data_IF_420487232310
#
_entry.id   IF_420487232310
#
_cell.length_a   1.000
_cell.length_b   1.000
_cell.length_c   1.000
_cell.angle_alpha   90.00
_cell.angle_beta   90.00
_cell.angle_gamma   90.00
#
_symmetry.space_group_name_H-M   'P 1'
#
loop_
_entity.id
_entity.type
_entity.pdbx_description
1 polymer ?
#
# COMPACT_ATOMS: atom_id res chain seq x y z
N UNK A 1 20.19 -13.09 9.09
CA UNK A 1 19.92 -11.35 8.86
C UNK A 1 17.82 -11.29 9.20
N UNK A 2 17.29 -10.09 9.39
CA UNK A 2 16.03 -9.70 9.57
C UNK A 2 15.63 -9.04 8.87
N UNK A 3 14.12 -9.72 8.57
CA UNK A 3 13.19 -9.14 7.27
C UNK A 3 12.88 -8.07 7.55
N UNK A 4 13.01 -7.26 6.00
CA UNK A 4 12.63 -5.34 6.30
C UNK A 4 11.53 -5.59 6.58
N UNK A 5 10.46 -6.36 6.12
CA UNK A 5 8.76 -6.08 6.38
C UNK A 5 8.27 -6.55 8.18
N UNK A 6 8.48 -7.57 8.28
CA UNK A 6 8.19 -7.85 9.99
C UNK A 6 9.28 -8.13 10.42
N UNK A 7 10.64 -7.87 10.74
CA UNK A 7 11.40 -7.93 11.57
C UNK A 7 11.81 -9.35 12.17
N UNK A 8 11.25 -10.29 11.78
CA UNK A 8 11.67 -11.94 11.92
C UNK A 8 12.44 -12.12 11.38
N UNK A 9 13.63 -13.11 12.07
CA UNK A 9 14.96 -13.47 11.60
C UNK A 9 14.41 -14.77 10.50
N UNK A 10 15.66 -14.16 9.32
CA UNK A 10 15.47 -15.11 7.73
C UNK A 10 16.99 -15.54 8.06
N UNK A 11 16.84 -17.37 8.00
CA UNK A 11 17.50 -18.05 7.67
C UNK A 11 18.10 -17.37 6.49
N UNK A 12 19.51 -17.29 6.16
CA UNK A 12 20.10 -17.22 4.40
C UNK A 12 21.26 -18.50 4.15
N UNK A 13 21.49 -19.35 5.18
CA UNK A 13 22.74 -20.62 4.40
C UNK A 13 22.20 -20.81 3.21
N UNK A 14 23.50 -20.50 2.33
CA UNK A 14 22.82 -20.99 1.02
C UNK A 14 23.01 -19.98 0.32
N UNK A 15 22.38 -19.16 0.33
CA UNK A 15 21.46 -17.54 -0.61
C UNK A 15 23.02 -17.23 -0.99
N UNK A 16 22.86 -16.44 -2.28
CA UNK A 16 23.39 -15.62 -3.03
C UNK A 16 23.13 -14.84 -3.91
N UNK A 17 23.87 -13.45 -3.64
CA UNK A 17 23.65 -12.42 -4.12
C UNK A 17 22.51 -12.47 -5.77
N UNK A 18 21.08 -11.92 -5.45
CA UNK A 18 20.41 -12.24 -6.58
C UNK A 18 19.64 -13.51 -6.36
N UNK A 19 19.70 -14.33 -5.21
CA UNK A 19 18.59 -15.36 -4.94
C UNK A 19 16.94 -13.88 -4.23
N UNK A 20 16.31 -15.32 -4.38
CA UNK A 20 14.79 -14.77 -3.73
C UNK A 20 14.57 -15.41 -2.50
N UNK A 21 14.67 -14.98 -1.34
CA UNK A 21 13.93 -15.76 -0.19
C UNK A 21 12.27 -15.47 0.29
N UNK A 22 11.89 -16.40 0.28
CA UNK A 22 10.40 -15.91 1.08
C UNK A 22 10.66 -16.11 2.18
N UNK A 23 9.77 -15.01 3.01
CA UNK A 23 9.00 -14.55 4.52
C UNK A 23 9.03 -15.74 4.92
N UNK A 24 8.42 -16.58 5.50
CA UNK A 24 7.53 -17.78 6.25
C UNK A 24 6.56 -16.86 7.02
N UNK A 25 7.28 -15.87 8.23
CA UNK A 25 6.46 -15.93 8.79
C UNK A 25 5.28 -14.67 8.34
N UNK A 26 5.22 -13.92 7.01
CA UNK A 26 4.61 -12.53 6.58
C UNK A 26 4.38 -12.77 5.06
N UNK A 27 5.06 -14.00 4.41
CA UNK A 27 4.97 -14.10 3.16
C UNK A 27 5.69 -12.78 1.92
N UNK A 28 6.49 -12.12 2.91
CA UNK A 28 7.01 -10.98 1.68
C UNK A 28 8.38 -11.77 0.93
N UNK A 29 8.29 -11.76 -0.65
CA UNK A 29 9.11 -12.00 -1.02
C UNK A 29 10.63 -11.21 -1.43
N UNK A 30 11.53 -11.69 -0.91
CA UNK A 30 12.98 -10.74 -1.02
C UNK A 30 14.02 -10.72 -1.62
N UNK A 31 14.70 -10.39 -2.05
CA UNK A 31 15.90 -10.19 -2.84
C UNK A 31 17.46 -10.11 -2.59
N UNK A 32 17.90 -10.69 -1.89
CA UNK A 32 19.70 -10.43 -1.22
C UNK A 32 20.40 -9.75 -3.05
N UNK A 33 20.54 -8.52 -2.55
CA UNK A 33 21.69 -7.85 -2.92
C UNK A 33 22.88 -7.50 -3.10
N UNK A 34 23.90 -7.49 -3.87
CA UNK A 34 25.01 -7.90 -3.95
C UNK A 34 26.06 -6.87 -3.20
N UNK A 35 25.11 -6.17 -2.03
CA UNK A 35 25.71 -5.46 -1.30
C UNK A 35 25.84 -6.34 0.14
N UNK A 36 24.48 -6.95 0.15
CA UNK A 36 24.20 -8.43 1.37
C UNK A 36 23.18 -7.27 1.74
N UNK A 37 22.51 -6.57 1.31
CA UNK A 37 20.84 -5.92 1.99
C UNK A 37 19.85 -6.77 1.18
N UNK A 38 18.62 -6.95 1.92
CA UNK A 38 17.48 -7.06 1.35
C UNK A 38 16.44 -5.93 0.53
N UNK A 39 16.08 -6.53 -0.89
CA UNK A 39 15.19 -5.65 -1.40
C UNK A 39 13.90 -6.13 -1.12
N UNK A 40 12.71 -5.45 -0.83
CA UNK A 40 11.49 -6.20 -1.20
C UNK A 40 10.79 -6.55 -2.63
N UNK A 41 10.59 -7.38 -2.62
CA UNK A 41 10.20 -8.28 -4.37
C UNK A 41 8.76 -8.05 -4.10
N UNK A 42 8.40 -8.98 -3.39
CA UNK A 42 6.77 -8.64 -3.27
C UNK A 42 6.43 -8.68 -1.72
N UNK A 43 5.26 -7.84 -1.84
CA UNK A 43 5.01 -7.46 -0.08
C UNK A 43 4.38 -8.47 0.30
N UNK A 44 4.34 -8.52 1.89
CA UNK A 44 3.59 -9.52 2.90
C UNK A 44 2.37 -10.07 2.33
N UNK A 45 1.71 -11.34 2.36
CA UNK A 45 0.79 -11.91 1.84
C UNK A 45 0.26 -13.48 2.62
N UNK A 46 -1.19 -13.22 2.74
CA UNK A 46 -1.78 -14.66 3.63
C UNK A 46 -2.90 -14.47 2.59
N UNK A 47 -3.15 -15.72 2.61
CA UNK A 47 -4.26 -15.90 2.51
C UNK A 47 -5.45 -15.93 3.36
N UNK A 48 -6.71 -15.15 2.75
CA UNK A 48 -7.33 -14.98 3.59
C UNK A 48 -7.93 -13.25 4.03
N UNK A 49 -7.13 -12.36 3.63
CA UNK A 49 -6.88 -11.22 3.96
C UNK A 49 -7.37 -10.09 3.46
N UNK A 50 -7.98 -8.97 4.29
CA UNK A 50 -8.83 -7.90 4.08
C UNK A 50 -8.28 -7.18 2.50
N UNK A 51 -7.30 -7.35 2.14
CA UNK A 51 -6.46 -7.09 0.98
C UNK A 51 -6.72 -7.85 -0.02
N UNK A 52 -7.63 -8.85 -0.19
CA UNK A 52 -8.11 -9.63 -1.67
C UNK A 52 -8.41 -8.56 -2.69
N UNK A 53 -7.59 -8.36 -3.76
CA UNK A 53 -7.85 -7.75 -5.12
C UNK A 53 -6.49 -6.83 -4.97
N UNK A 54 -5.29 -6.60 -4.17
CA UNK A 54 -4.40 -5.79 -4.11
C UNK A 54 -2.97 -6.50 -3.83
N UNK A 55 -2.22 -6.86 -5.24
CA UNK A 55 -0.79 -7.00 -5.01
C UNK A 55 0.03 -5.94 -5.49
N UNK A 56 1.11 -5.97 -4.90
CA UNK A 56 2.36 -5.11 -5.18
C UNK A 56 3.52 -5.69 -5.57
N UNK A 57 4.31 -5.06 -6.05
CA UNK A 57 5.68 -5.53 -6.33
C UNK A 57 6.58 -4.70 -6.84
N UNK A 58 7.78 -4.31 -6.48
CA UNK A 58 8.56 -3.57 -6.55
C UNK A 58 9.72 -3.66 -7.66
N UNK A 59 9.77 -2.99 -9.02
CA UNK A 59 11.16 -2.41 -9.84
C UNK A 59 11.70 -1.46 -9.56
N UNK A 60 12.72 -1.80 -9.21
CA UNK A 60 13.67 -0.84 -8.77
C UNK A 60 12.90 0.70 -8.25
N UNK A 61 13.05 1.84 -9.08
CA UNK A 61 12.57 2.88 -8.06
C UNK A 61 10.76 2.89 -8.68
N UNK A 62 10.66 2.16 -8.99
CA UNK A 62 9.41 1.95 -9.41
C UNK A 62 8.32 0.90 -7.98
N UNK A 63 6.74 0.65 -8.31
CA UNK A 63 5.93 -0.11 -7.23
C UNK A 63 5.39 -0.26 -8.65
N UNK A 64 5.10 -1.52 -8.77
CA UNK A 64 3.73 -1.72 -9.70
C UNK A 64 2.76 -2.24 -8.82
N UNK A 65 1.45 -1.92 -8.97
CA UNK A 65 0.14 -2.37 -8.11
C UNK A 65 -0.88 -3.24 -9.31
N UNK A 66 -0.76 -4.18 -8.80
CA UNK A 66 -1.97 -5.16 -9.40
C UNK A 66 -3.26 -5.23 -8.88
N UNK A 67 -4.42 -4.41 -9.47
CA UNK A 67 -5.57 -4.66 -8.88
C UNK A 67 -6.28 -5.70 -9.81
N UNK A 68 -6.90 -6.39 -8.75
CA UNK A 68 -8.21 -7.48 -9.48
C UNK A 68 -9.27 -7.61 -8.49
N UNK A 69 -10.43 -7.89 -9.38
CA UNK A 69 -11.93 -7.83 -8.94
C UNK A 69 -12.57 -8.68 -9.56
N UNK A 70 -13.08 -9.95 -9.09
CA UNK A 70 -13.42 -11.16 -10.23
C UNK A 70 -12.63 -11.51 -11.31
N UNK A 71 -13.11 -11.30 -12.56
CA UNK A 71 -12.08 -11.70 -13.51
C UNK A 71 -11.10 -10.88 -14.16
N UNK A 72 -11.31 -9.99 -14.09
CA UNK A 72 -10.78 -8.34 -13.77
C UNK A 72 -9.70 -8.22 -13.30
N UNK A 73 -8.56 -7.93 -14.07
CA UNK A 73 -6.90 -7.75 -13.65
C UNK A 73 -6.42 -6.26 -14.22
N UNK A 74 -6.16 -5.63 -13.63
CA UNK A 74 -5.25 -3.88 -14.07
C UNK A 74 -4.21 -3.56 -13.43
N UNK A 75 -2.93 -3.45 -13.98
CA UNK A 75 -2.32 -3.34 -13.28
C UNK A 75 -1.30 -1.27 -13.30
N UNK A 76 -0.83 -0.63 -12.88
CA UNK A 76 -0.59 0.29 -12.88
C UNK A 76 1.34 0.78 -12.10
N UNK A 77 1.91 1.34 -12.90
CA UNK A 77 2.97 1.26 -12.34
C UNK A 77 3.82 2.90 -11.87
N UNK A 78 3.81 3.17 -10.35
CA UNK A 78 4.03 4.29 -9.92
C UNK A 78 5.62 4.48 -9.09
N UNK A 79 5.83 5.63 -8.88
CA UNK A 79 7.16 5.50 -8.25
C UNK A 79 7.24 5.44 -7.02
N UNK A 80 7.50 4.70 -6.15
CA UNK A 80 7.74 4.62 -5.14
C UNK A 80 7.70 5.47 -3.97
N UNK A 81 8.56 6.40 -4.28
CA UNK A 81 9.02 8.19 -3.64
C UNK A 81 7.16 8.71 -3.58
N UNK A 82 6.75 8.89 -4.58
CA UNK A 82 5.52 9.59 -5.14
C UNK A 82 4.20 8.65 -4.36
N UNK A 83 4.79 7.53 -4.25
CA UNK A 83 2.98 6.34 -3.60
C UNK A 83 3.80 6.96 -2.11
N UNK A 84 4.51 6.76 -1.66
CA UNK A 84 5.16 7.16 -0.10
C UNK A 84 4.54 8.30 0.33
N UNK A 85 5.06 9.54 -0.13
CA UNK A 85 4.69 10.80 0.07
C UNK A 85 3.16 10.52 0.00
N UNK A 86 2.63 9.90 -1.06
CA UNK A 86 1.17 10.37 -1.03
C UNK A 86 0.32 9.75 0.25
N UNK A 87 0.92 8.49 0.49
CA UNK A 87 0.31 7.57 1.25
C UNK A 87 0.50 8.33 2.79
N UNK A 88 1.77 9.12 3.19
CA UNK A 88 1.75 10.14 4.10
C UNK A 88 1.10 11.51 3.89
N UNK A 89 0.71 11.86 3.37
CA UNK A 89 -0.07 12.82 3.02
C UNK A 89 -1.49 12.46 3.46
N UNK A 90 -1.68 11.27 3.37
CA UNK A 90 -3.29 10.80 3.66
C UNK A 90 -3.38 10.23 5.05
N UNK A 91 -1.87 10.08 5.73
CA UNK A 91 -1.68 9.35 7.03
C UNK A 91 -1.93 10.64 7.81
N UNK A 92 -1.01 12.01 7.48
CA UNK A 92 -1.19 13.19 8.09
C UNK A 92 -2.21 14.43 7.67
N UNK A 93 -2.93 14.33 6.70
CA UNK A 93 -4.03 14.91 6.60
C UNK A 93 -5.08 15.24 7.81
N UNK A 94 -5.26 14.19 8.52
CA UNK A 94 -5.30 14.51 9.67
C UNK A 94 -4.99 14.91 11.07
N UNK A 95 -4.81 16.08 10.69
CA UNK A 95 -4.46 17.32 11.66
C UNK A 95 -5.83 17.39 12.68
N UNK A 96 -5.02 17.55 13.75
CA UNK A 96 -6.29 17.95 15.17
C UNK A 96 -7.48 18.28 14.98
N UNK A 97 -8.57 17.64 15.69
CA UNK A 97 -10.08 18.24 15.98
C UNK A 97 -10.10 19.39 15.84
N UNK A 98 -10.77 20.08 14.55
CA UNK A 98 -12.06 20.81 14.36
C UNK A 98 -12.57 21.16 15.74
N UNK A 99 -12.39 22.53 16.64
CA UNK A 99 -13.43 22.64 17.51
C UNK A 99 -14.59 22.37 17.42
N UNK A 100 -15.50 20.96 18.22
CA UNK A 100 -16.78 20.58 18.00
C UNK A 100 -17.62 21.70 18.45
N UNK A 101 -18.19 22.84 17.55
CA UNK A 101 -19.17 23.88 17.78
C UNK A 101 -20.22 22.98 18.05
N UNK A 102 -20.87 22.83 19.61
CA UNK A 102 -21.89 22.40 19.78
C UNK A 102 -23.18 23.24 19.55
N UNK A 103 -23.79 22.70 18.17
CA UNK A 103 -25.33 22.56 17.97
C UNK A 103 -25.97 22.01 17.04
N UNK A 104 -26.95 21.73 16.75
CA UNK A 104 -27.59 20.60 15.93
C UNK A 104 -26.88 19.69 15.41
N UNK A 105 -27.45 18.42 15.19
CA UNK A 105 -27.00 16.70 14.60
C UNK A 105 -27.05 17.21 13.12
N UNK A 106 -25.43 17.69 12.58
CA UNK A 106 -25.31 17.40 11.46
C UNK A 106 -25.12 15.98 10.61
N UNK A 107 -25.85 16.25 9.37
CA UNK A 107 -25.35 14.86 8.21
C UNK A 107 -23.89 15.14 8.02
N UNK A 108 -23.58 13.97 8.88
CA UNK A 108 -22.15 13.46 8.82
C UNK A 108 -21.64 13.63 7.49
N UNK A 109 -21.12 14.20 6.56
CA UNK A 109 -20.51 14.00 5.36
C UNK A 109 -19.07 13.62 5.81
N UNK A 110 -18.25 12.97 4.48
CA UNK A 110 -17.64 11.96 5.19
C UNK A 110 -16.01 12.78 5.09
N UNK A 111 -14.86 12.84 5.47
CA UNK A 111 -14.08 13.64 5.38
C UNK A 111 -13.12 12.93 4.36
N UNK A 112 -13.24 13.33 3.47
CA UNK A 112 -12.11 12.92 1.89
C UNK A 112 -10.55 13.55 1.94
N UNK A 113 -9.60 13.24 2.07
CA UNK A 113 -8.14 13.35 1.73
C UNK A 113 -8.21 12.42 0.49
N UNK A 114 -7.74 13.49 -0.87
CA UNK A 114 -7.80 13.55 -1.86
C UNK A 114 -6.34 13.51 -2.40
N UNK A 115 -5.54 12.93 -3.24
CA UNK A 115 -4.04 13.18 -3.57
C UNK A 115 -3.95 12.47 -5.16
N UNK A 116 -3.02 12.90 -5.89
CA UNK A 116 -3.21 12.56 -7.47
C UNK A 116 -1.66 12.15 -7.56
N UNK A 117 -1.55 11.10 -8.70
CA UNK A 117 -0.56 10.40 -8.73
C UNK A 117 -0.29 10.21 -10.23
N UNK A 118 0.42 10.27 -10.71
CA UNK A 118 0.80 10.13 -12.22
C UNK A 118 1.60 8.43 -12.44
N UNK A 119 0.67 7.81 -13.52
CA UNK A 119 1.11 6.48 -13.82
C UNK A 119 1.91 6.45 -14.99
N UNK A 120 1.81 5.37 -15.52
CA UNK A 120 2.66 5.08 -16.48
C UNK A 120 1.31 5.06 -17.61
N UNK A 121 0.20 4.27 -17.03
CA UNK A 121 -0.91 4.86 -18.02
C UNK A 121 -1.85 6.20 -17.97
N UNK A 122 -1.43 7.07 -16.93
CA UNK A 122 -2.51 8.04 -16.89
C UNK A 122 -2.66 8.42 -15.26
N UNK A 123 -3.74 9.17 -14.95
CA UNK A 123 -3.64 9.58 -13.43
C UNK A 123 -4.48 8.60 -12.91
N UNK A 124 -3.75 8.18 -11.70
CA UNK A 124 -4.22 7.77 -10.65
C UNK A 124 -4.70 8.60 -9.32
N UNK A 125 -5.64 8.42 -8.59
CA UNK A 125 -6.27 9.18 -7.79
C UNK A 125 -6.23 8.15 -6.29
N UNK A 126 -5.72 8.97 -5.42
CA UNK A 126 -6.33 7.92 -3.96
C UNK A 126 -6.40 8.67 -3.31
N UNK A 127 -7.63 8.02 -2.53
CA UNK A 127 -8.43 9.12 -1.33
C UNK A 127 -8.74 8.06 -0.38
N UNK A 128 -8.62 8.80 1.37
CA UNK A 128 -9.20 8.06 2.18
C UNK A 128 -10.05 8.65 2.62
N UNK A 129 -11.18 8.17 3.31
CA UNK A 129 -12.22 7.93 3.43
C UNK A 129 -13.03 8.17 4.78
N UNK A 130 -13.17 8.59 5.17
CA UNK A 130 -13.33 8.63 6.89
C UNK A 130 -14.65 9.11 7.13
N UNK A 131 -15.03 8.13 7.56
CA UNK A 131 -16.51 8.51 8.23
C UNK A 131 -17.34 7.47 10.04
N UNK A 132 -17.68 7.97 10.53
CA UNK A 132 -17.97 8.44 12.12
C UNK A 132 -18.90 6.59 12.01
N UNK A 133 -18.21 5.87 12.43
CA UNK A 133 -18.72 4.32 12.75
C UNK A 133 -18.77 3.40 11.90
N UNK A 134 -18.03 4.01 10.65
CA UNK A 134 -17.72 2.62 9.40
C UNK A 134 -16.07 2.68 9.13
N UNK A 135 -15.80 1.36 8.77
CA UNK A 135 -14.16 1.56 8.47
C UNK A 135 -13.18 2.15 7.89
N UNK A 136 -12.27 2.88 8.23
CA UNK A 136 -11.25 3.83 7.38
C UNK A 136 -10.82 3.22 6.19
N UNK A 137 -11.02 3.54 5.11
CA UNK A 137 -11.07 3.62 3.68
C UNK A 137 -10.04 4.22 2.61
N UNK A 138 -9.26 3.02 2.12
CA UNK A 138 -8.41 4.01 0.82
C UNK A 138 -8.73 3.33 -0.36
N UNK A 139 -9.17 4.27 -1.22
CA UNK A 139 -9.87 4.22 -2.48
C UNK A 139 -8.95 4.64 -3.77
N UNK A 140 -8.44 3.86 -4.92
CA UNK A 140 -7.80 4.06 -6.15
C UNK A 140 -8.99 4.08 -7.00
N UNK A 141 -8.44 5.17 -7.72
CA UNK A 141 -9.46 5.63 -8.57
C UNK A 141 -8.12 5.51 -9.79
N UNK A 142 -7.95 4.58 -10.79
CA UNK A 142 -7.52 4.30 -12.11
C UNK A 142 -7.66 4.65 -13.16
N UNK A 143 -6.79 5.07 -14.26
CA UNK A 143 -6.83 5.76 -15.48
C UNK A 143 -7.69 4.89 -16.30
N UNK A 144 -8.25 3.77 -16.23
CA UNK A 144 -9.72 3.24 -16.46
C UNK A 144 -11.09 3.84 -16.18
N UNK A 145 -10.59 4.68 -14.92
CA UNK A 145 -12.22 4.70 -14.73
C UNK A 145 -12.35 3.83 -13.14
N UNK A 146 -11.99 2.39 -13.52
CA UNK A 146 -11.73 1.96 -12.26
C UNK A 146 -11.91 2.04 -10.99
N UNK A 147 -12.16 1.80 -9.76
CA UNK A 147 -12.62 1.93 -8.52
C UNK A 147 -11.83 0.98 -7.83
N UNK A 148 -11.26 0.66 -7.26
CA UNK A 148 -10.55 -0.16 -5.46
C UNK A 148 -11.23 0.19 -4.48
N UNK A 149 -11.29 -0.86 -3.29
CA UNK A 149 -11.26 0.03 -2.00
C UNK A 149 -10.67 -1.40 -0.98
N UNK A 150 -9.76 -0.63 -0.57
CA UNK A 150 -9.30 -1.47 0.84
C UNK A 150 -9.03 -0.78 2.40
N UNK A 151 -9.35 -1.39 3.20
CA UNK A 151 -8.98 -0.84 4.52
C UNK A 151 -7.53 0.01 4.48
N UNK A 152 -7.66 0.98 5.45
CA UNK A 152 -6.43 1.83 4.78
C UNK A 152 -5.09 2.09 5.65
N UNK A 153 -5.76 1.19 7.01
CA UNK A 153 -4.28 1.03 7.39
C UNK A 153 -3.60 -0.49 7.29
N UNK A 154 -4.59 -1.23 6.41
CA UNK A 154 -3.73 -2.51 6.07
C UNK A 154 -3.38 -2.26 4.93
N UNK A 155 -3.77 -1.57 3.81
CA UNK A 155 -3.29 -0.96 2.49
C UNK A 155 -1.45 -0.24 2.49
N UNK A 156 -1.38 0.39 4.09
CA UNK A 156 -0.79 1.36 4.29
C UNK A 156 0.60 0.15 4.19
N UNK A 157 0.03 -0.76 5.69
CA UNK A 157 1.26 -1.52 6.22
C UNK A 157 1.39 -2.41 5.11
N UNK A 158 1.05 -2.76 3.98
CA UNK A 158 1.66 -3.81 3.57
C UNK A 158 2.03 -3.17 1.94
N UNK A 159 1.98 -1.63 1.70
CA UNK A 159 2.42 -0.81 0.81
C UNK A 159 3.66 -0.50 1.32
N UNK A 160 3.87 0.39 2.04
CA UNK A 160 5.16 0.90 2.76
C UNK A 160 5.95 0.09 3.08
N UNK A 161 6.53 -0.97 3.09
CA UNK A 161 7.84 -1.99 2.88
C UNK A 161 8.01 -1.83 1.18
N UNK A 162 7.35 -1.99 0.55
CA UNK A 162 8.16 -1.90 -0.71
C UNK A 162 8.28 -0.38 -1.68
N UNK A 163 8.23 0.32 -0.73
CA UNK A 163 8.00 1.77 -0.91
C UNK A 163 9.42 2.58 -0.34
N UNK A 164 10.09 2.41 1.00
CA UNK A 164 11.46 2.62 1.09
C UNK A 164 12.73 1.47 0.85
#
# INVERSE_FOLDING_TARGET
MLCPVCGEPLDLEGYEAGDLQDCEACGAVLRLLSDGTLAVVEGPGGEGEPLSGLKAYGEGEKVVLSFSEGALEEEVRLLKAELLEALRRLEEGVGEEAPKEAEDEPNLEPDYLTVHLESDQGPVVLRRILFAGAPDVLEFTLPSGALYQFPFREAVRRLRPLLL
#
